data_IF_046827909550
#
_entry.id   IF_046827909550
#
_cell.length_a   1.000
_cell.length_b   1.000
_cell.length_c   1.000
_cell.angle_alpha   90.00
_cell.angle_beta   90.00
_cell.angle_gamma   90.00
#
_symmetry.space_group_name_H-M   'P 1'
#
loop_
_entity.id
_entity.type
_entity.pdbx_description
1 polymer ?
#
# COMPACT_ATOMS: atom_id res chain seq x y z
N UNK A 1 39.40 13.92 16.70
CA UNK A 1 39.44 13.41 14.90
C UNK A 1 38.50 12.22 15.28
N UNK A 2 37.21 12.22 15.15
CA UNK A 2 36.46 10.98 14.70
C UNK A 2 34.98 11.50 14.36
N UNK A 3 34.41 12.76 14.17
CA UNK A 3 33.33 13.28 13.62
C UNK A 3 33.39 13.68 12.36
N UNK A 4 34.46 13.90 11.52
CA UNK A 4 34.07 13.98 9.74
C UNK A 4 33.59 13.19 9.00
N UNK A 5 33.25 11.60 9.42
CA UNK A 5 33.62 10.35 8.17
C UNK A 5 31.88 10.12 7.91
N UNK A 6 31.04 10.33 8.85
CA UNK A 6 29.57 10.11 8.89
C UNK A 6 28.86 11.03 7.64
N UNK A 7 29.23 12.28 6.86
CA UNK A 7 28.71 13.22 5.94
C UNK A 7 28.53 12.68 4.92
N UNK A 8 29.57 11.86 4.56
CA UNK A 8 29.86 11.30 3.16
C UNK A 8 29.20 10.10 2.54
N UNK A 9 28.30 9.37 3.56
CA UNK A 9 27.40 8.18 3.47
C UNK A 9 26.23 9.18 3.72
N UNK A 10 25.64 9.80 4.10
CA UNK A 10 24.45 10.72 4.05
C UNK A 10 24.11 11.41 2.89
N UNK A 11 24.56 11.22 1.27
CA UNK A 11 24.02 11.61 0.38
C UNK A 11 23.13 11.15 -0.87
N UNK A 12 23.26 9.62 0.01
CA UNK A 12 22.26 8.61 -0.94
C UNK A 12 21.19 7.86 -0.22
N UNK A 13 21.21 8.05 1.15
CA UNK A 13 19.96 7.66 1.80
C UNK A 13 18.86 9.21 2.60
N UNK A 14 18.63 9.61 1.73
CA UNK A 14 17.22 10.41 1.83
C UNK A 14 16.53 8.65 0.51
N UNK A 15 15.99 8.20 1.54
CA UNK A 15 14.39 8.08 1.44
C UNK A 15 13.99 6.72 2.74
N UNK A 16 13.08 7.19 3.48
CA UNK A 16 11.93 6.45 4.41
C UNK A 16 12.89 5.95 5.62
N UNK A 17 13.10 6.36 6.58
CA UNK A 17 13.26 5.99 7.96
C UNK A 17 12.32 6.48 8.93
N UNK A 18 11.23 5.69 8.77
CA UNK A 18 10.20 6.17 9.49
C UNK A 18 8.99 5.22 10.49
N UNK A 19 9.19 3.95 9.42
CA UNK A 19 8.10 2.86 9.78
C UNK A 19 8.29 1.73 9.87
N UNK A 20 9.60 1.50 10.33
CA UNK A 20 10.20 -0.21 10.07
C UNK A 20 9.45 -1.03 11.94
N UNK A 21 8.84 -2.10 11.49
CA UNK A 21 7.98 -2.91 12.95
C UNK A 21 8.88 -4.24 13.20
N UNK A 22 9.52 -4.53 11.92
CA UNK A 22 10.15 -5.91 12.43
C UNK A 22 10.11 -6.65 11.18
N UNK A 23 11.02 -7.96 10.95
CA UNK A 23 11.03 -9.05 9.99
C UNK A 23 9.87 -9.90 10.15
N UNK A 24 9.59 -10.05 8.76
CA UNK A 24 8.31 -11.01 8.58
C UNK A 24 8.58 -12.24 8.54
N UNK A 25 7.70 -13.01 9.53
CA UNK A 25 8.00 -14.44 9.84
C UNK A 25 6.98 -15.17 8.86
N UNK A 26 7.51 -15.94 7.59
CA UNK A 26 6.57 -16.85 6.90
C UNK A 26 5.54 -15.72 6.12
N UNK A 27 5.64 -14.47 6.23
CA UNK A 27 4.46 -13.21 5.66
C UNK A 27 3.62 -13.05 6.63
N UNK A 28 3.15 -13.23 8.09
CA UNK A 28 2.78 -13.07 9.28
C UNK A 28 3.93 -11.59 9.68
N UNK A 29 2.77 -10.22 10.01
CA UNK A 29 3.58 -8.96 10.72
C UNK A 29 2.01 -8.49 11.49
N UNK A 30 3.07 -7.99 12.53
CA UNK A 30 1.63 -7.15 13.68
C UNK A 30 0.49 -6.59 13.11
N UNK A 31 -0.62 -5.96 13.70
CA UNK A 31 -1.80 -5.60 13.43
C UNK A 31 -1.25 -4.19 13.11
N UNK A 32 -1.92 -3.64 11.65
CA UNK A 32 -1.80 -2.33 11.18
C UNK A 32 -0.37 -2.50 10.29
N UNK A 33 0.26 -3.54 10.13
CA UNK A 33 1.63 -3.31 9.11
C UNK A 33 0.99 -4.79 8.30
N UNK A 34 2.65 -4.53 7.41
CA UNK A 34 2.32 -5.02 6.16
C UNK A 34 3.85 -5.66 5.65
N UNK A 35 3.55 -6.85 5.00
CA UNK A 35 5.39 -7.29 4.90
C UNK A 35 5.59 -6.49 3.69
N UNK A 36 6.34 -6.00 3.18
CA UNK A 36 6.91 -5.88 2.30
C UNK A 36 7.96 -6.79 1.32
N UNK A 37 8.06 -6.63 -0.01
CA UNK A 37 9.09 -7.62 -0.56
C UNK A 37 10.35 -7.45 -0.58
N UNK A 38 10.74 -6.98 0.67
CA UNK A 38 12.25 -6.59 0.98
C UNK A 38 12.20 -7.62 2.44
N UNK A 39 10.79 -8.14 2.81
CA UNK A 39 11.01 -8.96 4.52
C UNK A 39 10.76 -8.04 5.66
N UNK A 40 10.70 -6.91 5.38
CA UNK A 40 10.37 -6.33 6.65
C UNK A 40 8.95 -6.06 6.82
N UNK A 41 8.39 -5.81 7.83
CA UNK A 41 6.91 -5.36 8.55
C UNK A 41 6.96 -3.42 8.13
N UNK A 42 6.45 -3.17 7.75
CA UNK A 42 6.12 -1.65 8.24
C UNK A 42 4.76 -1.35 8.88
N UNK A 43 4.98 -0.64 9.80
CA UNK A 43 3.29 -0.20 10.08
C UNK A 43 3.17 0.84 8.40
N UNK A 44 1.44 0.08 8.47
CA UNK A 44 0.92 1.06 7.31
C UNK A 44 0.58 2.41 7.80
N UNK A 45 1.81 3.63 7.17
CA UNK A 45 0.94 4.99 7.67
C UNK A 45 -0.07 4.80 7.15
N UNK A 46 -0.78 5.63 8.09
CA UNK A 46 -2.53 5.69 7.70
C UNK A 46 -2.44 5.80 6.31
N UNK A 47 -3.41 5.03 5.58
CA UNK A 47 -2.58 4.88 3.76
C UNK A 47 -3.38 6.31 3.60
N UNK A 48 -2.39 7.51 3.26
CA UNK A 48 -2.86 8.51 2.57
C UNK A 48 -3.55 8.29 1.19
N UNK A 49 -3.78 7.50 0.82
CA UNK A 49 -4.11 7.10 -0.65
C UNK A 49 -5.52 6.43 -0.47
N UNK A 50 -5.38 5.32 0.94
CA UNK A 50 -6.78 4.85 1.55
C UNK A 50 -7.28 5.46 2.65
N UNK A 51 -8.02 6.72 2.33
CA UNK A 51 -8.90 7.55 3.32
C UNK A 51 -9.94 6.80 3.51
N UNK A 52 -11.38 7.14 4.50
CA UNK A 52 -11.80 6.64 4.71
C UNK A 52 -12.64 8.29 4.06
N UNK A 53 -13.78 8.20 3.08
CA UNK A 53 -14.74 9.15 2.69
C UNK A 53 -15.68 9.52 3.49
N UNK A 54 -16.22 8.64 4.52
CA UNK A 54 -17.20 9.28 5.30
C UNK A 54 -16.83 9.45 6.52
N UNK A 55 -17.35 10.30 6.79
CA UNK A 55 -17.05 11.29 8.33
C UNK A 55 -17.35 10.40 9.83
N UNK A 56 -18.93 9.40 9.98
CA UNK A 56 -19.11 8.98 10.74
C UNK A 56 -18.21 7.18 10.69
N UNK A 57 -17.18 6.44 9.89
CA UNK A 57 -16.58 5.55 9.56
C UNK A 57 -16.12 4.76 10.92
N UNK A 58 -16.11 5.25 12.43
CA UNK A 58 -15.29 5.34 13.26
C UNK A 58 -17.08 4.42 14.08
N UNK A 59 -18.25 5.41 13.99
CA UNK A 59 -19.27 4.85 14.52
C UNK A 59 -19.92 3.50 13.34
N UNK A 60 -19.41 2.66 12.41
CA UNK A 60 -20.37 1.96 11.48
C UNK A 60 -18.69 0.82 11.54
N UNK A 61 -18.52 1.14 12.57
CA UNK A 61 -17.71 -0.44 12.02
C UNK A 61 -17.88 -1.90 12.29
N UNK A 62 -19.16 -1.52 12.89
CA UNK A 62 -19.57 -3.56 13.32
C UNK A 62 -20.38 -3.04 11.94
N UNK A 63 -20.72 -2.71 11.10
CA UNK A 63 -21.23 -2.76 9.45
C UNK A 63 -19.78 -3.37 8.49
N UNK A 64 -19.17 -3.44 8.96
CA UNK A 64 -18.08 -3.83 8.02
C UNK A 64 -18.16 -5.22 7.50
N UNK A 65 -18.35 -6.13 8.44
CA UNK A 65 -18.86 -7.33 8.78
C UNK A 65 -20.01 -7.46 8.48
N UNK A 66 -21.28 -7.00 7.78
CA UNK A 66 -22.55 -6.92 7.66
C UNK A 66 -22.56 -7.06 6.00
N UNK A 67 -22.86 -8.22 4.89
CA UNK A 67 -23.15 -8.19 3.97
C UNK A 67 -24.05 -7.58 2.92
N UNK A 68 -24.85 -6.82 3.75
CA UNK A 68 -25.82 -5.89 3.33
C UNK A 68 -24.97 -4.23 3.08
N UNK A 69 -24.03 -4.56 4.16
CA UNK A 69 -23.25 -2.71 3.82
C UNK A 69 -21.63 -3.15 3.46
N UNK A 70 -21.48 -4.16 3.01
CA UNK A 70 -20.29 -4.74 2.85
C UNK A 70 -19.17 -3.58 2.00
N UNK A 71 -20.21 -3.64 0.45
CA UNK A 71 -19.73 -2.83 -0.35
C UNK A 71 -19.24 -1.62 -0.45
N UNK A 72 -20.30 -1.13 0.24
CA UNK A 72 -20.90 0.32 1.25
C UNK A 72 -19.84 0.91 2.18
N UNK A 73 -19.24 -0.13 2.96
CA UNK A 73 -18.29 0.09 3.86
C UNK A 73 -17.15 0.11 3.43
N UNK A 74 -16.75 -0.94 2.63
CA UNK A 74 -15.84 -0.50 1.73
C UNK A 74 -15.57 0.76 0.80
N UNK A 75 -16.70 0.67 0.60
CA UNK A 75 -16.19 2.56 -0.51
C UNK A 75 -16.24 3.69 0.06
N UNK A 76 -16.67 3.46 1.17
CA UNK A 76 -17.07 5.29 2.05
C UNK A 76 -15.92 4.92 3.93
N UNK A 77 -15.65 3.59 3.81
CA UNK A 77 -14.72 3.29 5.07
C UNK A 77 -13.30 2.53 4.87
N UNK A 78 -12.98 2.32 3.57
CA UNK A 78 -12.03 1.33 3.46
C UNK A 78 -11.07 1.48 4.62
N UNK A 79 -10.64 2.63 5.11
CA UNK A 79 -9.56 2.46 5.77
C UNK A 79 -10.37 1.96 7.14
N UNK A 80 -11.42 2.45 7.91
CA UNK A 80 -12.24 1.88 9.32
C UNK A 80 -12.06 0.44 8.85
N UNK A 81 -12.35 -0.28 7.80
CA UNK A 81 -13.01 -1.53 7.91
C UNK A 81 -11.58 -2.36 7.34
N UNK A 82 -10.63 -1.48 7.51
CA UNK A 82 -8.98 -2.39 7.20
C UNK A 82 -9.22 -3.15 5.46
N UNK A 83 -10.00 -2.54 4.71
CA UNK A 83 -10.26 -3.14 3.50
C UNK A 83 -9.59 -1.90 1.89
N UNK A 84 -8.50 -1.40 2.45
CA UNK A 84 -7.23 -0.57 1.34
C UNK A 84 -7.74 -1.54 0.50
N UNK A 85 -6.59 -3.20 0.64
CA UNK A 85 -6.65 -3.67 -0.11
C UNK A 85 -7.84 -4.06 -1.51
N UNK A 86 -9.27 -3.83 -0.66
CA UNK A 86 -10.10 -4.05 -1.02
C UNK A 86 -10.89 -2.81 -1.98
N UNK A 87 -10.46 -1.89 -2.27
CA UNK A 87 -11.07 -0.74 -2.39
C UNK A 87 -10.70 0.20 -3.59
N UNK A 88 -9.51 -0.11 -4.40
CA UNK A 88 -8.53 0.14 -5.51
C UNK A 88 -8.33 -1.04 -6.29
N UNK A 89 -8.14 -2.77 -5.95
CA UNK A 89 -7.40 -3.50 -6.21
C UNK A 89 -7.96 -4.52 -5.99
N UNK A 90 -9.61 -4.79 -6.40
CA UNK A 90 -10.11 -5.97 -7.50
C UNK A 90 -9.46 -6.63 -8.26
N UNK A 91 -8.37 -7.25 -8.17
CA UNK A 91 -7.28 -8.10 -9.46
C UNK A 91 -6.26 -6.96 -9.54
N UNK A 92 -5.58 -6.29 -8.23
CA UNK A 92 -4.43 -5.80 -7.62
C UNK A 92 -3.42 -5.47 -8.94
N UNK A 93 -2.59 -7.10 -9.02
CA UNK A 93 -2.34 -7.58 -10.22
C UNK A 93 -2.97 -8.37 -11.47
N UNK A 94 -3.96 -7.87 -12.10
CA UNK A 94 -4.19 -9.21 -13.34
C UNK A 94 -3.86 -10.06 -13.83
N UNK A 95 -2.42 -9.90 -14.31
CA UNK A 95 -1.66 -10.12 -15.01
C UNK A 95 -0.46 -10.62 -13.86
N UNK A 96 -0.13 -11.71 -14.01
CA UNK A 96 0.99 -12.46 -13.10
C UNK A 96 2.72 -12.02 -13.30
N UNK A 97 2.44 -11.08 -14.63
CA UNK A 97 3.72 -10.25 -15.18
C UNK A 97 4.17 -9.20 -14.69
N UNK A 98 2.89 -8.56 -13.75
CA UNK A 98 3.59 -7.09 -13.46
C UNK A 98 4.62 -6.81 -12.69
N UNK A 99 5.47 -8.09 -11.93
CA UNK A 99 6.59 -7.95 -11.66
C UNK A 99 7.76 -7.08 -12.72
N UNK A 100 7.40 -8.22 -13.98
CA UNK A 100 8.38 -8.11 -15.55
C UNK A 100 7.67 -6.68 -15.65
N UNK A 101 6.82 -6.06 -16.15
CA UNK A 101 6.21 -5.08 -16.43
C UNK A 101 6.46 -3.51 -16.00
N UNK A 102 6.82 -3.84 -14.49
CA UNK A 102 6.80 -2.72 -13.79
C UNK A 102 8.14 -2.24 -14.06
N UNK A 103 9.29 -3.51 -13.31
CA UNK A 103 10.42 -3.31 -13.78
C UNK A 103 11.16 -2.75 -15.46
N UNK A 104 10.53 -2.96 -16.03
CA UNK A 104 10.34 -2.20 -17.58
C UNK A 104 10.08 -0.96 -18.02
N UNK A 105 9.15 -0.05 -16.71
CA UNK A 105 8.81 0.69 -16.85
C UNK A 105 7.09 0.76 -16.99
N UNK A 106 6.44 0.24 -17.12
CA UNK A 106 5.02 0.37 -17.33
C UNK A 106 4.13 1.19 -16.73
N UNK A 107 4.90 1.66 -15.26
CA UNK A 107 3.97 2.44 -14.55
C UNK A 107 4.08 3.67 -14.85
N UNK A 108 5.48 4.26 -15.64
CA UNK A 108 5.63 5.38 -15.78
C UNK A 108 5.84 5.21 -17.12
N UNK A 109 5.44 4.73 -18.01
CA UNK A 109 5.25 4.66 -19.58
C UNK A 109 4.15 5.64 -19.84
N UNK A 110 4.42 6.33 -20.63
CA UNK A 110 3.11 7.74 -21.36
C UNK A 110 2.23 7.01 -22.38
N UNK A 111 2.44 6.15 -23.35
CA UNK A 111 1.58 4.97 -23.63
C UNK A 111 0.68 4.10 -22.98
N UNK A 112 0.95 3.96 -21.99
CA UNK A 112 -0.07 3.14 -21.13
C UNK A 112 -1.11 4.69 -20.48
N UNK A 113 -2.51 4.24 -20.55
CA UNK A 113 -3.05 5.04 -19.64
C UNK A 113 -3.42 4.67 -17.99
N UNK A 114 -3.68 5.88 -17.17
CA UNK A 114 -3.48 5.16 -15.95
C UNK A 114 -4.63 4.45 -15.62
N UNK A 115 -5.64 4.54 -16.16
CA UNK A 115 -6.47 3.44 -16.10
C UNK A 115 -6.42 1.90 -16.87
N UNK A 116 -5.59 1.84 -17.42
CA UNK A 116 -4.85 0.38 -18.21
C UNK A 116 -3.92 -0.24 -17.07
N UNK A 117 -2.79 0.87 -16.55
CA UNK A 117 -2.02 0.89 -15.35
C UNK A 117 -2.88 -0.25 -13.84
N UNK A 118 -3.98 0.50 -13.86
CA UNK A 118 -4.82 0.34 -12.84
C UNK A 118 -5.39 -1.04 -13.27
N UNK A 119 -6.32 -1.48 -14.39
CA UNK A 119 -6.43 -2.76 -14.82
C UNK A 119 -5.63 -3.75 -14.83
N UNK A 120 -4.35 -3.39 -15.22
CA UNK A 120 -3.17 -4.67 -15.37
C UNK A 120 -2.85 -4.76 -13.96
N UNK A 121 -1.63 -3.85 -13.28
CA UNK A 121 -0.60 -4.12 -12.17
C UNK A 121 -0.80 -2.72 -11.50
N UNK A 122 -2.39 -2.35 -10.57
CA UNK A 122 -2.89 -1.52 -9.92
C UNK A 122 -1.62 -1.01 -8.77
N UNK A 123 -1.62 -2.27 -8.30
CA UNK A 123 -0.86 -2.63 -6.76
C UNK A 123 0.68 -2.34 -7.04
N UNK A 124 1.06 -3.05 -8.47
CA UNK A 124 2.63 -2.95 -8.85
C UNK A 124 2.73 -1.45 -9.36
N UNK A 125 2.13 -0.93 -9.72
CA UNK A 125 1.83 0.32 -10.08
C UNK A 125 2.08 1.54 -8.99
N UNK A 126 1.49 0.90 -8.04
CA UNK A 126 1.38 1.96 -6.70
C UNK A 126 0.11 3.01 -7.11
N UNK A 127 -0.88 2.41 -7.90
CA UNK A 127 -2.32 3.48 -7.81
C UNK A 127 -3.16 2.75 -7.64
N UNK A 128 -2.91 2.04 -6.56
CA UNK A 128 -3.77 1.60 -5.15
C UNK A 128 -2.88 1.35 -4.22
#
# INVERSE_FOLDING_TARGET
MLFVSVIIIGLIARTHAQNMVGFCDGGFCPPDSTCAADGMCYTNPTNTDCADVAANCATLTAYCTNPIYYDLMTEKCPNTCNRCDSQGCANADAEAKCAVWVSNGFCTNAFYTDDQKREHCARSCGLC
#
